data_IF_573410630351
#
_entry.id   IF_573410630351
#
_cell.length_a   1.000
_cell.length_b   1.000
_cell.length_c   1.000
_cell.angle_alpha   90.00
_cell.angle_beta   90.00
_cell.angle_gamma   90.00
#
_symmetry.space_group_name_H-M   'P 1'
#
loop_
_entity.id
_entity.type
_entity.pdbx_description
1 polymer ?
#
# COMPACT_ATOMS: atom_id res chain seq x y z
N UNK A 1 -0.55 7.90 -14.40
CA UNK A 1 0.66 7.81 -13.76
C UNK A 1 0.92 9.00 -12.45
N UNK A 2 1.04 8.77 -11.35
CA UNK A 2 1.18 10.30 -10.31
C UNK A 2 2.80 10.21 -10.64
N UNK A 3 2.86 12.07 -11.06
CA UNK A 3 4.16 12.61 -10.76
C UNK A 3 5.06 13.02 -9.65
N UNK A 4 4.13 13.24 -9.17
CA UNK A 4 4.79 13.95 -7.39
C UNK A 4 4.70 12.86 -6.27
N UNK A 5 5.87 13.44 -5.89
CA UNK A 5 6.42 12.70 -4.48
C UNK A 5 4.96 11.65 -4.11
N UNK A 6 5.59 10.29 -3.91
CA UNK A 6 4.45 9.73 -2.80
C UNK A 6 5.11 9.28 -1.73
N UNK A 7 4.60 9.72 -0.38
CA UNK A 7 5.04 9.00 0.76
C UNK A 7 4.18 8.19 1.41
N UNK A 8 4.71 7.14 2.23
CA UNK A 8 4.65 6.27 3.09
C UNK A 8 4.76 6.84 4.60
N UNK A 9 3.45 7.21 5.55
CA UNK A 9 4.39 7.03 7.27
C UNK A 9 5.13 6.64 7.83
N UNK A 10 5.30 6.63 8.82
CA UNK A 10 6.51 6.24 10.06
C UNK A 10 5.58 4.99 10.29
N UNK A 11 4.67 5.01 10.81
CA UNK A 11 3.95 4.32 11.15
C UNK A 11 3.29 2.54 10.45
N UNK A 12 2.88 3.06 8.84
CA UNK A 12 2.83 2.24 8.17
C UNK A 12 4.36 1.33 7.29
N UNK A 13 5.00 2.24 7.65
CA UNK A 13 6.27 1.46 7.52
C UNK A 13 6.69 0.64 8.19
N UNK A 14 6.62 0.60 9.44
CA UNK A 14 6.71 -0.72 10.48
C UNK A 14 5.68 -1.85 9.88
N UNK A 15 4.41 -1.71 10.00
CA UNK A 15 3.64 -2.43 9.55
C UNK A 15 3.64 -3.44 8.70
N UNK A 16 4.58 -2.79 7.09
CA UNK A 16 4.74 -3.41 6.08
C UNK A 16 6.21 -4.77 6.42
N UNK A 17 7.05 -3.80 7.17
CA UNK A 17 8.21 -4.77 7.78
C UNK A 17 7.58 -5.89 8.38
N UNK A 18 6.61 -5.72 9.30
CA UNK A 18 5.50 -6.96 9.96
C UNK A 18 5.21 -7.99 8.87
N UNK A 19 4.71 -7.18 7.82
CA UNK A 19 4.00 -8.00 6.94
C UNK A 19 4.57 -8.20 5.93
N UNK A 20 6.21 -8.56 5.91
CA UNK A 20 7.17 -8.65 4.64
C UNK A 20 7.06 -8.49 3.54
N UNK A 21 6.37 -7.13 3.12
CA UNK A 21 6.21 -6.68 2.29
C UNK A 21 7.09 -5.50 1.92
N UNK A 22 7.97 -5.38 1.43
CA UNK A 22 8.84 -4.10 0.76
C UNK A 22 8.06 -2.76 0.32
N UNK A 23 8.30 -1.72 0.81
CA UNK A 23 7.81 -0.47 0.45
C UNK A 23 8.00 -0.37 -1.21
N UNK A 24 8.68 -0.53 -1.95
CA UNK A 24 8.63 -0.31 -3.70
C UNK A 24 7.65 -0.97 -4.08
N UNK A 25 7.31 -2.46 -3.72
CA UNK A 25 6.06 -2.77 -4.50
C UNK A 25 4.77 -1.90 -3.73
N UNK A 26 4.30 -1.54 -2.61
CA UNK A 26 3.47 -0.60 -2.25
C UNK A 26 3.20 0.17 -3.59
N UNK A 27 4.50 1.17 -3.34
CA UNK A 27 4.57 2.13 -4.34
C UNK A 27 4.41 1.91 -5.35
N UNK A 28 5.01 0.82 -6.57
CA UNK A 28 4.71 0.27 -7.48
C UNK A 28 3.15 0.02 -7.98
N UNK A 29 2.77 -0.42 -6.96
CA UNK A 29 1.44 -0.87 -6.89
C UNK A 29 0.57 0.24 -6.98
N UNK A 30 0.81 1.08 -6.41
CA UNK A 30 -0.61 2.60 -6.41
C UNK A 30 0.08 3.57 -7.91
N UNK A 31 1.33 3.40 -8.40
CA UNK A 31 1.69 3.94 -9.50
C UNK A 31 0.78 3.41 -10.39
N UNK A 32 0.78 2.28 -10.74
CA UNK A 32 0.57 1.02 -11.86
C UNK A 32 -1.09 0.74 -11.97
N UNK A 33 -1.46 0.35 -10.51
CA UNK A 33 -3.15 -0.44 -10.43
C UNK A 33 -4.05 0.94 -10.59
N UNK A 34 -5.15 0.81 -11.53
CA UNK A 34 -6.26 1.69 -11.06
C UNK A 34 -6.77 2.46 -9.82
N UNK A 35 -6.86 3.71 -10.06
CA UNK A 35 -7.27 4.60 -9.25
C UNK A 35 -8.84 5.03 -8.60
N UNK A 36 -9.20 4.63 -7.55
CA UNK A 36 -11.03 4.53 -7.80
C UNK A 36 -10.64 5.82 -6.22
N UNK A 37 -11.61 6.68 -6.74
CA UNK A 37 -12.15 8.10 -6.04
C UNK A 37 -12.78 7.16 -4.91
N UNK A 38 -12.72 8.21 -3.72
CA UNK A 38 -13.38 7.35 -2.61
C UNK A 38 -13.94 8.78 -2.00
N UNK A 39 -15.79 8.38 -1.62
CA UNK A 39 -16.44 9.24 -0.97
C UNK A 39 -16.04 10.59 -0.01
N UNK A 40 -15.68 11.40 -0.03
CA UNK A 40 -15.30 12.81 0.91
C UNK A 40 -14.69 14.02 0.28
N UNK A 41 -14.70 15.25 1.23
CA UNK A 41 -14.36 16.60 0.58
C UNK A 41 -12.94 16.49 0.30
N UNK A 42 -11.48 15.26 0.44
CA UNK A 42 -10.48 15.16 0.58
C UNK A 42 -9.98 15.12 -0.79
N UNK A 43 -10.26 15.28 -1.88
CA UNK A 43 -9.58 14.11 -3.17
C UNK A 43 -8.65 12.99 -2.99
N UNK A 44 -9.62 12.19 -1.73
CA UNK A 44 -8.74 10.80 -1.54
C UNK A 44 -8.99 9.69 -2.91
N UNK A 45 -8.16 9.29 -2.77
CA UNK A 45 -8.54 7.99 -3.44
C UNK A 45 -7.72 6.03 -3.03
N UNK A 46 -8.40 5.00 -3.41
CA UNK A 46 -8.10 3.80 -3.31
C UNK A 46 -7.70 3.13 -4.24
N UNK A 47 -6.68 2.41 -3.97
CA UNK A 47 -5.53 1.39 -5.03
C UNK A 47 -6.21 0.06 -4.12
N UNK A 48 -6.48 -0.91 -5.35
CA UNK A 48 -6.89 -2.21 -4.97
C UNK A 48 -5.63 -3.43 -5.91
N UNK A 49 -5.02 -3.93 -5.20
CA UNK A 49 -4.13 -4.81 -5.61
C UNK A 49 -3.42 -6.15 -5.59
N UNK A 50 -2.92 -7.18 -6.03
CA UNK A 50 -2.08 -7.89 -4.69
C UNK A 50 -0.29 -7.93 -5.05
N UNK A 51 0.18 -7.96 -4.10
CA UNK A 51 1.26 -8.74 -4.09
C UNK A 51 2.07 -9.32 -3.83
N UNK A 52 3.28 -10.56 -4.12
CA UNK A 52 3.45 -11.70 -3.48
C UNK A 52 4.57 -11.19 -2.31
N UNK A 53 3.70 -12.21 -1.53
CA UNK A 53 4.52 -11.89 0.64
C UNK A 53 5.56 -13.67 0.43
N UNK A 54 6.70 -13.44 0.62
CA UNK A 54 7.25 -14.53 0.61
C UNK A 54 6.76 -15.46 2.23
N UNK A 55 6.39 -16.07 1.96
CA UNK A 55 5.83 -17.53 3.31
C UNK A 55 7.57 -17.28 4.49
N UNK A 56 6.94 -17.28 5.66
CA UNK A 56 8.15 -17.49 6.73
C UNK A 56 8.64 -18.92 6.62
N UNK A 57 7.45 -20.02 6.35
CA UNK A 57 8.34 -21.22 6.02
C UNK A 57 8.90 -21.87 5.06
N UNK A 58 8.54 -21.24 4.01
CA UNK A 58 9.17 -21.33 3.19
C UNK A 58 9.20 -20.04 1.62
N UNK A 59 10.21 -19.82 2.13
CA UNK A 59 10.76 -18.73 1.27
C UNK A 59 10.57 -18.31 -0.54
N UNK A 60 10.46 -19.97 -0.70
CA UNK A 60 11.20 -20.39 -2.23
C UNK A 60 9.61 -19.83 -2.69
N UNK A 61 8.19 -19.97 -2.09
CA UNK A 61 7.15 -19.92 -1.77
C UNK A 61 6.32 -18.46 -1.73
N UNK A 62 5.78 -17.45 -2.68
CA UNK A 62 5.44 -16.27 -2.52
C UNK A 62 3.56 -16.76 -1.97
N UNK A 63 3.25 -16.18 -1.55
CA UNK A 63 1.45 -15.97 -1.10
C UNK A 63 1.21 -14.91 -2.02
N UNK A 64 0.03 -14.29 -2.92
CA UNK A 64 -0.50 -13.77 -2.90
C UNK A 64 -1.64 -12.73 -2.26
N UNK A 65 -0.78 -11.90 -1.53
CA UNK A 65 -1.63 -10.76 -0.68
C UNK A 65 -2.55 -9.74 -1.46
N UNK A 66 -3.85 -9.36 -1.18
CA UNK A 66 -4.87 -8.16 -1.61
C UNK A 66 -4.75 -7.50 -0.38
N UNK A 67 -4.27 -6.07 -1.10
CA UNK A 67 -4.12 -4.71 -0.39
C UNK A 67 -5.01 -3.38 -0.59
N UNK A 68 -5.56 -2.74 0.00
CA UNK A 68 -6.46 -1.69 -0.48
C UNK A 68 -5.97 -0.45 0.20
N UNK A 69 -4.63 0.17 -0.67
CA UNK A 69 -4.23 1.60 -0.31
C UNK A 69 -4.50 2.49 -0.47
N UNK A 70 -4.70 3.19 0.61
CA UNK A 70 -5.59 4.77 1.03
C UNK A 70 -4.43 6.16 0.51
N UNK A 71 -4.44 6.81 -0.18
CA UNK A 71 -3.59 7.66 -0.80
C UNK A 71 -4.72 8.72 -0.41
N UNK A 72 -4.11 9.76 0.02
CA UNK A 72 -4.22 11.50 -0.05
C UNK A 72 -3.39 12.43 -0.24
N UNK A 73 -3.95 13.62 -0.82
CA UNK A 73 -3.08 14.96 -1.27
C UNK A 73 -2.24 15.39 -0.28
N UNK A 74 -0.99 15.88 0.07
CA UNK A 74 -0.44 16.60 0.68
C UNK A 74 -0.29 18.01 0.26
N UNK A 75 -1.51 18.66 -0.13
CA UNK A 75 -1.65 19.76 -0.09
C UNK A 75 -0.06 20.73 -1.02
N UNK A 76 -0.03 19.99 -1.44
CA UNK A 76 1.06 20.75 -3.01
C UNK A 76 2.52 19.90 -3.13
N UNK A 77 2.39 19.01 -1.36
CA UNK A 77 3.44 18.30 -1.30
C UNK A 77 3.83 17.08 -1.41
N UNK A 78 2.89 16.51 -2.55
CA UNK A 78 2.74 15.48 -3.60
C UNK A 78 1.67 14.19 -2.56
N UNK A 79 1.69 13.19 -2.36
CA UNK A 79 0.83 12.07 -1.92
C UNK A 79 1.33 11.41 -0.87
N UNK A 80 0.60 11.01 0.09
CA UNK A 80 0.48 10.31 1.11
C UNK A 80 -0.58 8.93 1.20
N UNK A 81 0.78 8.30 1.31
CA UNK A 81 -0.40 6.83 1.58
C UNK A 81 -0.18 6.86 3.08
N UNK A 82 -1.66 6.75 3.96
CA UNK A 82 -2.09 7.18 5.30
C UNK A 82 -2.77 5.61 5.90
N UNK A 83 -3.05 4.96 4.83
CA UNK A 83 -3.50 3.66 5.52
C UNK A 83 -3.36 2.65 4.58
N UNK A 84 -3.18 1.17 4.91
CA UNK A 84 -3.24 -0.17 3.96
C UNK A 84 -4.06 -1.21 4.66
N UNK A 85 -5.25 -1.60 4.02
CA UNK A 85 -5.93 -2.80 4.90
C UNK A 85 -5.16 -3.96 4.18
N UNK A 86 -5.37 -4.91 4.63
CA UNK A 86 -5.21 -6.56 3.75
C UNK A 86 -3.69 -6.52 4.85
N UNK A 87 -2.89 -5.65 5.40
CA UNK A 87 -1.13 -5.91 6.36
C UNK A 87 -1.39 -7.57 6.76
N UNK A 88 -2.45 -7.25 8.16
CA UNK A 88 -2.64 -8.45 8.99
C UNK A 88 -2.61 -10.15 7.92
N UNK A 89 -1.60 -10.50 8.90
CA UNK A 89 -1.47 -12.00 8.49
C UNK A 89 -1.51 -12.79 9.28
N UNK A 90 -2.54 -13.53 9.63
CA UNK A 90 -2.86 -14.43 10.53
C UNK A 90 -2.77 -14.10 12.49
N UNK A 91 -3.72 -13.54 12.73
CA UNK A 91 -4.47 -14.23 14.27
C UNK A 91 -4.37 -15.89 14.02
N UNK A 92 -3.98 -16.22 14.54
CA UNK A 92 -3.69 -18.35 14.52
C UNK A 92 -5.62 -18.10 14.68
#
# INVERSE_FOLDING_TARGET
MLQEPLRITADLRESLKQALILEEDVLTLVQAAPREPMAGPNRDFKVRGALPVPRLMDPETAELRVLEVHVRPLGGEGWEIYAIDGLEGFSE
#
